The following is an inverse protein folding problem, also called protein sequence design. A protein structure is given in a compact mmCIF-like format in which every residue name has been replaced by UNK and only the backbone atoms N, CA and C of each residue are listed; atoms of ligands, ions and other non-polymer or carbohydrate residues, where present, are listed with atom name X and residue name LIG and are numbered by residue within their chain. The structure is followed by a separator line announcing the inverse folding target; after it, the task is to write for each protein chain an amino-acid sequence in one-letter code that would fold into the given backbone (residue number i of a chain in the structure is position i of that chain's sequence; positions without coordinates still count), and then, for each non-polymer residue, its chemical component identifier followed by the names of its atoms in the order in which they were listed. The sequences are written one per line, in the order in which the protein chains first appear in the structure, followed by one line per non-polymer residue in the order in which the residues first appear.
data_IF_439245401311
#
_entry.id   IF_439245401311
#
_cell.length_a   1.000
_cell.length_b   1.000
_cell.length_c   1.000
_cell.angle_alpha   90.00
_cell.angle_beta   90.00
_cell.angle_gamma   90.00
#
_symmetry.space_group_name_H-M   'P 1'
#
loop_
_entity.id
_entity.type
_entity.pdbx_description
1 polymer ?
#
# COMPACT_ATOMS: atom_id res chain seq x y z
N UNK A 1 13.10 -5.74 -25.45
CA UNK A 1 12.85 -6.63 -24.43
C UNK A 1 12.12 -5.23 -23.26
N UNK A 2 11.04 -4.99 -22.99
CA UNK A 2 10.74 -4.83 -22.15
C UNK A 2 11.12 -5.09 -20.59
N UNK A 3 11.92 -4.64 -20.19
CA UNK A 3 12.32 -4.39 -18.94
C UNK A 3 11.34 -4.80 -17.59
N UNK A 4 10.32 -5.93 -17.90
CA UNK A 4 9.35 -6.19 -16.83
C UNK A 4 9.95 -5.95 -15.57
N UNK A 5 10.54 -4.65 -15.51
CA UNK A 5 10.72 -4.67 -13.59
C UNK A 5 9.84 -4.68 -12.78
N UNK A 6 9.44 -5.78 -12.27
CA UNK A 6 8.36 -6.55 -10.95
C UNK A 6 8.27 -5.00 -9.86
N UNK A 7 7.43 -4.57 -9.51
CA UNK A 7 7.93 -3.21 -8.73
C UNK A 7 7.55 -3.58 -7.61
N UNK A 8 7.85 -2.61 -6.37
CA UNK A 8 7.67 -3.35 -4.47
C UNK A 8 6.54 -2.02 -3.75
N UNK A 9 5.58 -2.36 -3.94
CA UNK A 9 4.62 -1.24 -3.13
C UNK A 9 4.51 -1.53 -1.25
N UNK A 10 5.19 -0.76 -0.73
CA UNK A 10 4.95 -0.15 0.35
C UNK A 10 3.58 0.66 1.20
N UNK A 11 2.47 -0.47 1.47
CA UNK A 11 1.82 0.47 1.66
C UNK A 11 1.37 0.59 2.90
N UNK A 12 0.74 2.06 3.67
CA UNK A 12 0.61 2.36 5.16
C UNK A 12 -1.53 1.36 4.94
N UNK A 13 -1.65 0.87 6.29
CA UNK A 13 -3.04 0.61 7.03
C UNK A 13 -3.91 1.76 7.05
N UNK A 14 -3.36 2.56 8.33
CA UNK A 14 -4.43 3.08 9.44
C UNK A 14 -4.68 4.52 8.80
N UNK A 15 -5.79 4.98 8.14
CA UNK A 15 -6.07 6.58 6.77
C UNK A 15 -5.39 5.88 5.59
N UNK A 16 -5.27 4.94 5.03
CA UNK A 16 -4.90 4.61 4.09
C UNK A 16 -5.41 3.36 3.41
N UNK A 17 -5.19 2.67 3.49
CA UNK A 17 -6.54 1.36 2.66
C UNK A 17 -7.47 1.47 4.10
N UNK A 18 -7.60 1.24 5.24
CA UNK A 18 -8.66 1.41 6.22
C UNK A 18 -9.05 2.66 6.64
N UNK A 19 -10.25 2.78 7.12
CA UNK A 19 -10.43 4.31 8.21
C UNK A 19 -9.51 4.06 9.64
N UNK A 20 -8.74 4.97 9.70
CA UNK A 20 -7.51 5.16 11.14
C UNK A 20 -8.48 5.17 12.25
N UNK A 21 -7.87 4.05 12.88
CA UNK A 21 -8.75 3.92 14.24
C UNK A 21 -7.73 4.04 15.06
N UNK A 22 -8.28 4.29 16.72
CA UNK A 22 -7.57 4.63 17.79
C UNK A 22 -7.41 3.16 18.30
N UNK A 23 -6.14 3.01 19.25
CA UNK A 23 -6.05 1.81 19.78
C UNK A 23 -6.75 1.19 20.38
N UNK A 24 -7.56 1.66 21.17
CA UNK A 24 -8.50 1.33 22.36
C UNK A 24 -9.65 0.88 21.48
N UNK A 25 -10.25 1.65 20.37
CA UNK A 25 -11.25 1.33 19.41
C UNK A 25 -10.27 -0.25 18.79
N UNK A 26 -9.18 -0.75 18.42
CA UNK A 26 -8.72 -1.63 17.75
C UNK A 26 -8.70 -3.10 19.13
N UNK A 27 -8.24 -2.56 19.89
CA UNK A 27 -7.79 -3.52 21.20
C UNK A 27 -9.53 -4.15 21.87
N UNK A 28 -10.84 -3.12 21.50
CA UNK A 28 -12.11 -3.11 21.96
C UNK A 28 -12.72 -4.36 21.00
N UNK A 29 -12.70 -3.91 19.88
CA UNK A 29 -12.67 -5.06 18.80
C UNK A 29 -12.02 -6.69 18.62
N UNK A 30 -10.88 -6.58 19.13
CA UNK A 30 -9.88 -7.52 19.27
C UNK A 30 -10.89 -8.28 20.51
N UNK A 31 -11.24 -8.20 21.41
CA UNK A 31 -11.59 -8.15 22.49
C UNK A 31 -13.19 -8.81 22.25
N UNK A 32 -13.58 -8.12 21.69
CA UNK A 32 -15.54 -8.65 21.49
C UNK A 32 -15.44 -8.84 19.87
N UNK A 33 -14.67 -9.94 19.02
CA UNK A 33 -13.86 -10.21 17.58
C UNK A 33 -14.68 -9.19 16.71
N UNK A 34 -15.39 -8.04 16.90
CA UNK A 34 -15.47 -7.34 15.64
C UNK A 34 -14.46 -6.89 14.93
N UNK A 35 -14.78 -8.32 13.87
CA UNK A 35 -13.99 -8.06 12.55
C UNK A 35 -14.16 -6.84 11.67
N UNK A 36 -15.46 -6.04 11.60
CA UNK A 36 -15.98 -5.47 10.90
C UNK A 36 -15.44 -3.88 11.04
N UNK A 37 -14.75 -3.59 12.16
CA UNK A 37 -14.12 -2.49 12.38
C UNK A 37 -13.22 -1.43 11.23
N UNK A 38 -12.48 -2.76 10.64
CA UNK A 38 -11.51 -2.00 9.37
C UNK A 38 -12.74 -1.68 8.06
N UNK A 39 -12.95 -0.70 8.09
CA UNK A 39 -13.45 -0.37 6.68
C UNK A 39 -12.61 0.26 5.66
N UNK A 40 -12.46 -0.57 4.84
CA UNK A 40 -11.91 -0.08 3.17
C UNK A 40 -12.49 1.30 2.84
N UNK A 41 -10.41 2.23 2.25
CA UNK A 41 -11.02 3.92 2.30
C UNK A 41 -11.67 3.56 0.32
N UNK A 42 -12.30 4.57 -0.01
CA UNK A 42 -12.37 4.80 -1.48
C UNK A 42 -11.06 4.97 -2.63
N UNK A 43 -11.24 4.02 -3.57
CA UNK A 43 -10.00 3.67 -4.54
C UNK A 43 -9.08 2.80 -3.88
N UNK A 44 -9.02 2.28 -2.85
CA UNK A 44 -8.33 0.92 -2.56
C UNK A 44 -8.39 -0.11 -2.76
N UNK A 45 -9.51 -0.64 -3.29
CA UNK A 45 -9.82 -2.11 -4.35
C UNK A 45 -9.65 -1.71 -5.75
N UNK A 46 -9.63 -0.37 -6.29
CA UNK A 46 -9.61 0.00 -7.68
C UNK A 46 -7.89 -0.13 -8.14
N UNK A 47 -7.09 0.61 -7.06
CA UNK A 47 -5.92 0.04 -6.88
C UNK A 47 -5.26 -1.07 -6.61
N UNK A 48 -5.96 -1.81 -6.05
CA UNK A 48 -5.66 -3.70 -5.58
C UNK A 48 -5.80 -4.15 -7.57
N UNK A 49 -6.91 -3.98 -7.88
CA UNK A 49 -7.73 -4.50 -8.70
C UNK A 49 -6.47 -4.53 -10.31
N UNK A 50 -5.85 -3.07 -10.16
CA UNK A 50 -5.01 -2.94 -11.35
C UNK A 50 -3.60 -3.13 -11.27
N UNK A 51 -2.56 -3.39 -9.79
CA UNK A 51 -1.63 -3.59 -9.59
C UNK A 51 -1.50 -5.01 -10.15
N UNK A 52 -0.35 -5.16 -11.24
CA UNK A 52 0.33 -6.48 -12.14
C UNK A 52 0.36 -7.97 -10.92
N UNK A 53 0.22 -8.96 -11.07
CA UNK A 53 0.51 -9.78 -10.52
C UNK A 53 1.78 -10.43 -9.76
N UNK A 54 2.61 -9.64 -10.78
CA UNK A 54 3.89 -10.11 -10.34
C UNK A 54 4.60 -9.02 -9.54
N UNK A 55 3.97 -7.91 -9.59
CA UNK A 55 4.68 -6.84 -8.34
C UNK A 55 4.37 -6.89 -6.97
N UNK A 56 5.37 -6.98 -5.95
CA UNK A 56 5.01 -7.33 -4.73
C UNK A 56 4.64 -6.33 -3.53
N UNK A 57 3.39 -6.64 -3.15
CA UNK A 57 3.41 -5.49 -1.96
C UNK A 57 3.63 -5.66 -0.17
N UNK A 58 4.23 -4.91 0.18
CA UNK A 58 4.17 -5.02 1.39
C UNK A 58 3.45 -4.10 2.46
N UNK A 59 2.57 -4.81 2.80
CA UNK A 59 1.78 -3.75 3.62
C UNK A 59 2.77 -3.54 5.03
N UNK A 60 3.13 -1.86 5.25
CA UNK A 60 3.54 -1.81 6.84
C UNK A 60 2.51 -0.98 7.30
N UNK A 61 2.60 -0.84 8.79
CA UNK A 61 1.80 -0.34 9.66
C UNK A 61 2.43 -0.15 11.19
N UNK A 62 1.79 1.01 11.68
CA UNK A 62 1.96 1.23 12.79
C UNK A 62 1.76 0.19 14.26
N UNK A 63 0.63 -0.17 13.36
CA UNK A 63 -0.16 -1.19 14.27
C UNK A 63 0.79 -2.33 15.17
N UNK A 64 0.57 -2.59 16.61
CA UNK A 64 1.22 -3.70 17.18
C UNK A 64 0.87 -4.34 16.62
N UNK A 65 2.24 -5.84 16.92
CA UNK A 65 1.85 -6.86 16.17
C UNK A 65 0.66 -7.85 17.16
N UNK A 66 0.02 -7.61 18.02
CA UNK A 66 -0.91 -7.99 18.88
C UNK A 66 -2.27 -7.93 17.91
N UNK A 67 -2.35 -6.91 16.94
CA UNK A 67 -3.17 -6.86 15.50
C UNK A 67 -3.09 -7.43 14.36
N UNK A 68 -2.25 -8.45 15.05
CA UNK A 68 -1.22 -9.43 13.08
C UNK A 68 -2.81 -9.80 12.53
N UNK A 69 -3.49 -10.77 13.10
CA UNK A 69 -4.34 -11.33 12.70
C UNK A 69 -6.03 -10.77 12.44
N UNK A 70 -5.78 -9.56 13.14
CA UNK A 70 -7.17 -9.04 12.94
C UNK A 70 -7.02 -8.46 11.54
N UNK A 71 -5.59 -7.57 11.40
CA UNK A 71 -5.07 -6.94 9.88
C UNK A 71 -5.60 -7.53 8.61
N UNK A 72 -4.73 -8.86 9.04
CA UNK A 72 -4.46 -10.11 7.95
C UNK A 72 -6.01 -10.52 7.18
N UNK A 73 -6.91 -10.58 8.44
CA UNK A 73 -8.08 -10.58 7.97
C UNK A 73 -9.15 -9.84 7.41
N UNK A 74 -8.95 -9.03 7.80
CA UNK A 74 -9.41 -7.36 6.97
C UNK A 74 -9.25 -7.57 5.92
N UNK A 75 -7.61 -7.26 5.56
CA UNK A 75 -7.05 -7.44 4.14
C UNK A 75 -7.71 -8.74 3.32
N UNK A 76 -7.69 -10.00 3.67
CA UNK A 76 -8.45 -11.29 2.93
C UNK A 76 -9.45 -11.06 2.87
N UNK A 77 -10.76 -10.16 3.81
CA UNK A 77 -12.12 -10.27 3.61
C UNK A 77 -12.07 -9.18 2.25
N UNK A 78 -11.58 -8.19 2.42
CA UNK A 78 -11.47 -7.34 1.62
C UNK A 78 -11.00 -7.74 -0.27
N UNK A 79 -10.38 -8.72 -0.32
CA UNK A 79 -9.33 -9.29 -1.74
C UNK A 79 -8.43 -8.67 -1.64
N UNK A 80 -7.95 -7.90 -1.02
CA UNK A 80 -6.78 -7.63 -0.91
C UNK A 80 -5.01 -8.45 -0.89
N UNK A 81 -4.59 -8.83 -1.70
CA UNK A 81 -3.43 -9.71 -1.96
C UNK A 81 -2.56 -8.68 -1.37
N UNK A 82 -1.48 -9.62 -0.52
CA UNK A 82 -0.29 -9.13 0.08
C UNK A 82 1.41 -10.20 0.23
N UNK A 83 1.99 -9.71 0.00
CA UNK A 83 3.24 -11.04 0.07
C UNK A 83 3.84 -10.43 1.79
N UNK A 84 3.72 -9.58 1.99
CA UNK A 84 4.71 -9.27 3.22
C UNK A 84 3.68 -8.19 4.17
N UNK A 85 3.65 -8.64 5.46
CA UNK A 85 3.47 -6.75 6.49
C UNK A 85 4.10 -7.21 7.71
N UNK A 86 4.68 -5.74 7.58
CA UNK A 86 5.48 -5.25 8.51
C UNK A 86 5.01 -4.30 9.50
N UNK A 87 4.65 -4.80 11.16
CA UNK A 87 3.94 -4.33 11.79
C UNK A 87 5.40 -3.85 12.66
N UNK A 88 4.81 -3.17 13.90
CA UNK A 88 5.41 -2.25 14.51
C UNK A 88 6.19 -1.17 14.27
N UNK A 89 6.03 -0.45 13.59
CA UNK A 89 6.67 0.45 12.76
C UNK A 89 6.39 1.33 13.76
N UNK A 90 7.31 2.55 13.83
CA UNK A 90 6.75 4.02 14.54
C UNK A 90 6.15 4.78 14.19
N UNK A 91 4.90 5.58 14.14
CA UNK A 91 3.93 6.16 13.38
C UNK A 91 4.59 7.41 12.90
N UNK A 92 5.73 7.72 12.62
CA UNK A 92 5.95 9.16 12.04
C UNK A 92 6.18 8.92 10.50
N UNK A 93 6.42 9.58 9.87
CA UNK A 93 6.04 9.93 8.26
C UNK A 93 7.52 8.62 7.72
N UNK A 94 7.36 8.33 7.01
CA UNK A 94 7.38 7.36 6.10
C UNK A 94 8.52 8.06 5.06
N UNK A 95 9.88 7.53 4.81
CA UNK A 95 11.40 8.11 3.97
C UNK A 95 11.50 6.91 3.31
N UNK A 96 11.66 7.21 1.65
CA UNK A 96 11.59 6.66 0.68
C UNK A 96 12.87 6.58 0.35
N UNK A 97 13.75 6.10 0.47
CA UNK A 97 15.18 5.84 -0.25
C UNK A 97 15.74 4.64 -1.18
N UNK A 98 15.79 5.33 -2.31
CA UNK A 98 15.96 4.70 -3.49
C UNK A 98 17.12 4.96 -4.35
N UNK A 99 17.91 4.28 -5.24
CA UNK A 99 18.87 4.41 -6.20
C UNK A 99 17.91 4.90 -7.29
N UNK A 100 18.35 6.44 -8.50
CA UNK A 100 18.02 6.15 -9.85
C UNK A 100 18.78 6.12 -10.36
N UNK A 101 18.19 5.05 -11.74
CA UNK A 101 18.72 4.58 -12.72
C UNK A 101 19.29 5.44 -13.42
N UNK A 102 20.73 5.27 -13.64
CA UNK A 102 21.43 6.47 -14.91
C UNK A 102 20.75 6.35 -16.07
N UNK A 103 20.74 7.83 -16.99
CA UNK A 103 20.60 7.57 -18.20
C UNK A 103 21.22 6.37 -19.14
N UNK A 104 22.86 6.22 -18.75
CA UNK A 104 23.40 5.14 -19.53
C UNK A 104 22.98 3.85 -19.49
N UNK A 105 21.78 3.55 -18.47
CA UNK A 105 21.24 2.12 -18.30
C UNK A 105 20.06 2.46 -17.98
N UNK A 106 19.02 3.14 -18.94
CA UNK A 106 17.87 3.52 -19.42
C UNK A 106 16.91 4.67 -18.68
N UNK A 107 17.65 5.16 -17.42
CA UNK A 107 16.99 6.35 -17.35
C UNK A 107 15.66 6.36 -16.08
N UNK A 108 16.33 6.23 -14.93
CA UNK A 108 14.75 5.45 -14.16
C UNK A 108 14.42 6.17 -12.77
N UNK A 109 13.66 6.96 -12.69
CA UNK A 109 13.17 7.22 -11.25
C UNK A 109 12.76 5.73 -10.82
N UNK A 110 13.36 5.30 -9.35
CA UNK A 110 12.80 4.09 -8.92
C UNK A 110 12.41 4.40 -7.15
N UNK A 111 12.49 5.43 -6.74
CA UNK A 111 12.02 5.70 -5.61
C UNK A 111 10.87 6.87 -5.78
N UNK A 112 9.08 6.67 -5.73
CA UNK A 112 8.15 7.02 -5.68
C UNK A 112 7.65 7.28 -4.30
N UNK A 113 7.01 8.42 -4.29
CA UNK A 113 6.27 8.59 -2.68
C UNK A 113 4.41 9.29 -2.81
N UNK A 114 4.12 8.59 -2.56
CA UNK A 114 2.47 9.26 -3.09
C UNK A 114 2.16 9.61 -1.14
N UNK A 115 1.84 10.66 -0.92
CA UNK A 115 0.85 10.91 0.54
C UNK A 115 -0.59 11.05 -0.26
N UNK A 116 -0.95 10.45 0.85
CA UNK A 116 -2.27 10.16 0.75
C UNK A 116 -3.05 11.44 2.13
N UNK A 117 -4.12 12.03 2.11
CA UNK A 117 -4.99 12.71 3.26
C UNK A 117 -5.80 11.52 3.99
N UNK A 118 -5.18 11.49 5.30
CA UNK A 118 -6.24 10.68 5.96
C UNK A 118 -7.31 10.52 5.81
N UNK A 119 -7.73 9.06 5.70
CA UNK A 119 -8.93 8.86 5.64
C UNK A 119 -9.57 9.44 4.32
N UNK A 120 -9.12 9.49 3.13
CA UNK A 120 -9.65 10.32 2.20
C UNK A 120 -9.63 9.23 1.38
N UNK A 121 -9.00 8.37 1.36
CA UNK A 121 -8.85 6.85 -0.01
C UNK A 121 -7.61 7.38 -1.03
N UNK A 122 -8.03 6.43 -2.04
CA UNK A 122 -6.80 6.52 -3.00
C UNK A 122 -7.25 7.39 -4.65
N UNK A 123 -6.87 8.49 -4.64
CA UNK A 123 -7.67 9.12 -5.76
C UNK A 123 -6.48 8.23 -7.03
N UNK A 124 -7.53 7.86 -8.16
CA UNK A 124 -6.79 7.10 -8.95
C UNK A 124 -5.24 7.96 -9.79
N UNK A 125 -5.96 9.49 -10.25
CA UNK A 125 -4.96 10.31 -10.69
C UNK A 125 -3.70 10.66 -9.79
N UNK A 126 -3.68 10.10 -8.81
CA UNK A 126 -2.11 9.93 -8.20
C UNK A 126 -1.30 8.91 -8.55
N UNK A 127 -1.69 7.80 -9.14
CA UNK A 127 -1.35 6.40 -9.78
C UNK A 127 -1.43 6.37 -11.43
N UNK A 128 -2.12 6.73 -11.64
CA UNK A 128 -2.21 6.55 -13.67
C UNK A 128 -0.96 6.88 -14.02
N UNK A 129 0.00 7.31 -13.85
CA UNK A 129 1.32 7.61 -14.05
C UNK A 129 2.08 6.15 -13.93
N UNK A 130 2.13 4.93 -13.17
CA UNK A 130 2.56 3.98 -12.63
C UNK A 130 2.09 3.25 -13.54
N UNK A 131 0.59 3.09 -13.49
CA UNK A 131 -0.32 2.21 -15.23
C UNK A 131 -0.14 2.09 -16.23
N UNK A 132 0.38 3.69 -16.45
CA UNK A 132 0.55 4.04 -17.85
C UNK A 132 1.91 3.69 -18.72
N UNK A 133 1.54 2.79 -19.84
CA UNK A 133 2.21 1.86 -20.55
C UNK A 133 3.22 2.52 -21.78
N UNK A 134 3.50 3.94 -21.30
CA UNK A 134 4.01 5.00 -22.09
C UNK A 134 5.32 5.29 -21.52
N UNK A 135 6.52 4.19 -21.87
CA UNK A 135 7.27 4.38 -21.92
C UNK A 135 7.33 4.75 -23.68
N UNK A 136 7.69 6.16 -24.00
CA UNK A 136 8.38 6.34 -25.50
C UNK A 136 9.21 5.80 -26.19
N UNK A 137 8.34 4.39 -26.56
CA UNK A 137 9.18 3.89 -28.09
C UNK A 137 9.27 4.96 -28.91
N UNK A 138 10.16 5.84 -28.80
CA UNK A 138 10.00 6.49 -29.60
C UNK A 138 11.87 6.33 -30.88
N UNK A 139 11.43 5.22 -31.68
CA UNK A 139 12.19 4.52 -32.80
C UNK A 139 12.48 6.11 -33.29
#
# INVERSE_FOLDING_TARGET
MSLDMNRCWFIDVDGTIVEHQSDFKLLDALFNKDWKLDKILPGVAHLWDNIPEQDYIVITTARPSIFRYMTEKALKRHGLRFDYILMNLPSGPRILVNDTKPENEGGMTTAHAIPVERNKGLAWEDFEEYFSSEGTDTI
#
